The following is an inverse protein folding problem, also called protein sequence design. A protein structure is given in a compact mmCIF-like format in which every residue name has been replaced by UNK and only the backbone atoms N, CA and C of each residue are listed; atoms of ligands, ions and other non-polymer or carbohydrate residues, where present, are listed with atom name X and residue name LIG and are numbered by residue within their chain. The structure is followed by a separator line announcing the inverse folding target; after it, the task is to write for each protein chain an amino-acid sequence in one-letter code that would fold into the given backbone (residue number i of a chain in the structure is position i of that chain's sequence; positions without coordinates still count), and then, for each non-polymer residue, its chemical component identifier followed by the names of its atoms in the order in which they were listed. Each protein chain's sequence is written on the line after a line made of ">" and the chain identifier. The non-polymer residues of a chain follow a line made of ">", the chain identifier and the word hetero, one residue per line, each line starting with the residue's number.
data_IF_366832838747
#
_entry.id   IF_366832838747
#
_cell.length_a   1.000
_cell.length_b   1.000
_cell.length_c   1.000
_cell.angle_alpha   90.00
_cell.angle_beta   90.00
_cell.angle_gamma   90.00
#
_symmetry.space_group_name_H-M   'P 1'
#
loop_
_entity.id
_entity.type
_entity.pdbx_description
1 polymer ?
#
# COMPACT_ATOMS: atom_id res chain seq x y z
N UNK A 1 -6.81 7.12 -16.58
CA UNK A 1 -5.94 5.70 -16.65
C UNK A 1 -6.60 4.71 -16.44
N UNK A 2 -5.21 3.78 -17.37
CA UNK A 2 -5.47 2.46 -17.57
C UNK A 2 -6.51 1.51 -16.23
N UNK A 3 -6.78 0.71 -16.29
CA UNK A 3 -7.82 -0.13 -15.33
C UNK A 3 -7.36 -1.41 -15.25
N UNK A 4 -7.46 -2.05 -14.32
CA UNK A 4 -6.70 -3.43 -14.19
C UNK A 4 -7.57 -4.70 -15.31
N UNK A 5 -6.58 -5.86 -15.92
CA UNK A 5 -5.77 -6.70 -14.54
C UNK A 5 -4.35 -5.63 -14.47
N UNK A 6 -3.29 -5.09 -13.69
CA UNK A 6 -2.15 -5.04 -13.91
C UNK A 6 -0.99 -5.55 -14.91
N UNK A 7 -0.23 -4.61 -15.97
CA UNK A 7 0.50 -5.45 -16.96
C UNK A 7 1.28 -5.81 -15.98
N UNK A 8 2.16 -7.43 -16.67
CA UNK A 8 3.40 -8.08 -15.93
C UNK A 8 4.54 -7.05 -15.33
N UNK A 9 5.17 -5.88 -16.00
CA UNK A 9 5.28 -5.14 -15.89
C UNK A 9 5.75 -4.30 -14.69
N UNK A 10 4.34 -3.64 -14.50
CA UNK A 10 3.88 -2.78 -13.06
C UNK A 10 3.78 -4.10 -11.84
N UNK A 11 3.43 -5.07 -12.05
CA UNK A 11 2.88 -6.19 -11.55
C UNK A 11 4.69 -6.62 -10.86
N UNK A 12 5.58 -6.56 -11.92
CA UNK A 12 6.89 -7.21 -11.01
C UNK A 12 7.54 -6.02 -10.34
N UNK A 13 7.34 -4.54 -10.98
CA UNK A 13 7.81 -3.91 -9.68
C UNK A 13 7.16 -3.47 -8.96
N UNK A 14 5.93 -3.85 -8.24
CA UNK A 14 4.84 -3.33 -7.23
C UNK A 14 5.39 -4.66 -6.08
N UNK A 15 5.90 -5.80 -6.90
CA UNK A 15 6.57 -6.92 -5.91
C UNK A 15 7.88 -7.09 -5.22
N UNK A 16 8.99 -5.54 -5.43
CA UNK A 16 9.32 -5.37 -4.82
C UNK A 16 9.54 -4.45 -3.73
N UNK A 17 10.15 -4.33 -2.67
CA UNK A 17 10.07 -3.11 -1.51
C UNK A 17 10.03 -1.92 -1.98
N UNK A 18 9.53 -1.08 -2.39
CA UNK A 18 9.56 -0.22 -3.08
C UNK A 18 9.63 1.11 -2.03
N UNK A 19 9.74 2.20 -1.33
CA UNK A 19 9.96 3.20 -1.23
C UNK A 19 8.17 3.63 -1.64
N UNK A 20 6.99 3.83 -0.75
CA UNK A 20 6.09 4.23 -1.10
C UNK A 20 5.01 5.15 -0.18
N UNK A 21 4.08 6.55 -0.91
CA UNK A 21 3.56 7.35 -0.17
C UNK A 21 1.72 6.75 -0.40
N UNK A 22 1.23 6.76 0.57
CA UNK A 22 -0.58 6.43 0.55
C UNK A 22 -0.76 7.77 0.98
N UNK A 23 -2.20 7.89 -0.22
CA UNK A 23 -2.55 8.83 0.36
C UNK A 23 -4.18 8.38 0.72
N UNK A 24 -5.20 8.83 1.88
CA UNK A 24 -6.47 8.76 1.78
C UNK A 24 -7.52 10.17 2.15
N UNK A 25 -8.26 9.85 1.92
CA UNK A 25 -8.77 11.06 2.10
C UNK A 25 -9.89 11.04 3.36
N UNK A 26 -9.69 12.10 4.20
CA UNK A 26 -10.11 12.70 5.42
C UNK A 26 -11.76 13.10 5.55
N UNK A 27 -12.10 13.00 6.74
CA UNK A 27 -13.76 13.41 6.86
C UNK A 27 -14.00 14.33 6.09
N UNK A 28 -13.56 15.16 5.95
CA UNK A 28 -13.35 16.99 5.34
C UNK A 28 -13.42 16.50 4.38
N UNK A 29 -12.68 15.34 3.61
CA UNK A 29 -12.70 15.35 1.93
C UNK A 29 -11.14 16.03 1.68
N UNK A 30 -10.53 16.29 2.80
CA UNK A 30 -8.71 16.69 2.20
C UNK A 30 -7.91 15.41 1.59
N UNK A 31 -7.17 15.30 0.96
CA UNK A 31 -6.35 14.80 0.86
C UNK A 31 -5.20 14.16 1.37
N UNK A 32 -4.89 13.07 2.22
CA UNK A 32 -3.65 13.56 2.97
C UNK A 32 -2.53 12.39 2.56
N UNK A 33 -1.20 12.59 2.76
CA UNK A 33 -1.02 11.70 1.91
C UNK A 33 0.36 11.15 3.19
N UNK A 34 1.44 10.24 3.43
CA UNK A 34 2.47 9.25 4.14
C UNK A 34 3.22 8.53 3.60
N UNK A 35 4.39 8.49 3.98
CA UNK A 35 5.12 7.67 3.43
C UNK A 35 4.81 6.00 4.55
N UNK A 36 4.20 4.91 3.71
CA UNK A 36 4.40 3.71 4.23
C UNK A 36 4.88 2.31 3.53
N UNK A 37 4.91 1.37 4.67
CA UNK A 37 4.82 0.01 3.49
C UNK A 37 3.68 -0.22 2.58
N UNK A 38 4.17 -1.26 1.91
CA UNK A 38 3.07 -1.92 1.07
C UNK A 38 3.43 -3.38 0.75
N UNK A 39 2.44 -4.46 0.63
CA UNK A 39 3.05 -5.50 -0.31
C UNK A 39 1.68 -6.15 -0.98
N UNK A 40 2.50 -6.64 -2.22
CA UNK A 40 2.03 -7.03 -3.40
C UNK A 40 1.25 -8.15 -2.89
N UNK A 41 0.15 -8.66 -3.03
CA UNK A 41 -0.16 -10.12 -2.54
C UNK A 41 -0.54 -10.85 -4.18
N UNK A 42 -0.25 -11.92 -3.80
CA UNK A 42 -0.33 -13.37 -5.49
C UNK A 42 -1.62 -12.68 -6.18
N UNK A 43 -2.76 -12.80 -4.75
CA UNK A 43 -4.44 -12.42 -5.72
C UNK A 43 -4.41 -10.74 -6.69
N UNK A 44 -3.08 -9.85 -6.13
CA UNK A 44 -3.05 -8.96 -6.91
C UNK A 44 -3.95 -7.76 -6.13
N UNK A 45 -4.23 -7.74 -5.08
CA UNK A 45 -4.49 -6.83 -3.67
C UNK A 45 -2.80 -5.97 -3.09
N UNK A 46 -2.67 -5.21 -2.66
CA UNK A 46 -2.16 -4.79 -1.63
C UNK A 46 -2.37 -4.66 -0.32
N UNK A 47 -1.62 -5.81 0.41
CA UNK A 47 -1.30 -5.31 2.34
C UNK A 47 -0.95 -4.00 2.68
N UNK A 48 -2.00 -3.83 3.31
CA UNK A 48 -1.53 -2.56 4.34
C UNK A 48 -1.66 -3.09 5.71
N UNK A 49 -0.64 -2.37 6.36
CA UNK A 49 -0.68 -2.41 7.65
C UNK A 49 -0.49 -1.11 8.51
N UNK A 50 -1.65 -1.06 9.66
CA UNK A 50 -1.42 0.25 10.03
C UNK A 50 -1.32 -0.54 12.08
N UNK A 51 -1.19 1.03 12.69
CA UNK A 51 -0.76 0.70 14.26
C UNK A 51 -2.74 1.43 14.38
N UNK A 52 -3.09 0.95 15.09
CA UNK A 52 -4.40 0.81 15.47
C UNK A 52 -5.11 2.48 15.94
N UNK A 53 -4.06 3.48 16.21
CA UNK A 53 -4.41 4.59 16.55
C UNK A 53 -4.05 6.05 15.37
N UNK A 54 -4.10 5.42 14.51
CA UNK A 54 -3.30 6.11 13.02
C UNK A 54 -4.76 6.73 12.69
N UNK A 55 -4.67 8.14 12.58
CA UNK A 55 -5.63 8.72 12.04
C UNK A 55 -5.73 8.22 10.40
N UNK A 56 -4.86 7.78 9.59
CA UNK A 56 -5.19 6.94 8.49
C UNK A 56 -6.57 6.06 8.69
N UNK A 57 -6.62 5.15 9.67
CA UNK A 57 -7.71 4.10 9.63
C UNK A 57 -9.26 4.67 9.64
N UNK A 58 -8.87 5.67 10.55
CA UNK A 58 -9.95 6.79 10.63
C UNK A 58 -10.46 7.41 9.15
N UNK A 59 -9.80 7.86 8.75
CA UNK A 59 -10.13 8.09 7.07
C UNK A 59 -10.48 6.67 5.97
N UNK A 60 -9.93 6.15 6.35
CA UNK A 60 -10.20 4.46 5.49
C UNK A 60 -11.66 3.76 5.90
N UNK A 61 -12.37 4.20 7.19
CA UNK A 61 -13.36 3.50 8.12
C UNK A 61 -14.18 4.34 7.34
N UNK A 62 -14.21 5.75 6.91
CA UNK A 62 -15.04 6.85 6.49
C UNK A 62 -14.88 6.71 5.28
N UNK A 63 -14.12 6.65 4.62
CA UNK A 63 -13.73 6.56 3.28
C UNK A 63 -12.62 5.31 2.59
N UNK A 64 -13.08 4.52 2.12
CA UNK A 64 -12.48 3.38 1.72
C UNK A 64 -11.15 3.86 -0.21
N UNK A 65 -11.61 4.78 0.08
CA UNK A 65 -10.68 4.86 -1.60
C UNK A 65 -9.20 5.51 -0.97
N UNK A 66 -8.12 4.88 -1.73
CA UNK A 66 -6.86 5.15 -1.66
C UNK A 66 -5.98 4.67 -2.71
N UNK A 67 -4.92 5.75 -2.39
CA UNK A 67 -3.69 5.53 -3.50
C UNK A 67 -2.85 5.28 -3.37
N UNK A 68 -1.72 5.06 -3.56
CA UNK A 68 -0.45 4.56 -3.79
C UNK A 68 0.21 4.93 -5.10
N UNK A 69 1.18 5.43 -4.58
CA UNK A 69 2.52 5.50 -5.14
C UNK A 69 3.95 5.17 -4.52
N UNK A 70 4.41 3.95 -5.49
CA UNK A 70 5.41 3.41 -5.25
C UNK A 70 6.76 3.84 -6.23
N UNK A 71 7.46 4.28 -5.42
CA UNK A 71 8.66 4.79 -6.39
C UNK A 71 10.00 3.76 -6.52
N UNK A 72 11.00 3.70 -7.69
CA UNK A 72 12.00 2.79 -7.44
C UNK A 72 13.43 3.65 -6.84
N UNK A 73 13.92 2.79 -6.15
CA UNK A 73 15.20 3.68 -5.37
C UNK A 73 16.52 3.92 -5.81
N UNK A 74 15.93 3.53 -7.36
CA UNK A 74 17.50 3.88 -8.39
C UNK A 74 17.00 4.90 -8.50
N UNK A 75 15.35 5.92 -8.75
CA UNK A 75 15.36 6.39 -9.48
C UNK A 75 14.28 6.86 -9.49
N UNK A 76 13.49 7.91 -8.92
CA UNK A 76 11.82 8.27 -8.70
C UNK A 76 11.05 8.31 -9.82
N UNK A 77 11.95 8.73 -11.09
CA UNK A 77 11.13 8.94 -12.55
C UNK A 77 10.16 7.42 -12.48
N UNK A 78 11.28 6.37 -12.01
CA UNK A 78 10.45 5.04 -12.30
C UNK A 78 9.58 5.05 -11.49
N UNK A 79 8.45 4.97 -11.46
CA UNK A 79 7.45 4.74 -10.07
C UNK A 79 6.06 4.12 -10.81
N UNK A 80 5.00 3.86 -10.07
CA UNK A 80 3.93 3.29 -10.76
C UNK A 80 3.14 3.64 -9.67
N UNK A 81 1.62 4.15 -9.83
CA UNK A 81 0.44 4.83 -8.89
C UNK A 81 -0.73 3.76 -8.70
N UNK A 82 -1.08 3.23 -7.53
CA UNK A 82 -2.37 2.70 -8.29
C UNK A 82 -3.59 3.03 -6.84
N UNK A 83 -4.64 3.23 -7.59
CA UNK A 83 -5.91 3.90 -7.02
C UNK A 83 -6.88 2.64 -7.01
N UNK A 84 -7.34 2.28 -5.76
CA UNK A 84 -8.49 1.59 -5.44
C UNK A 84 -9.25 1.77 -4.01
N UNK A 85 -9.56 0.97 -3.47
CA UNK A 85 -10.79 0.51 -2.61
C UNK A 85 -10.18 -0.45 -1.65
N UNK A 86 -9.82 -0.06 -0.25
CA UNK A 86 -9.88 -0.71 0.73
C UNK A 86 -10.73 -1.71 1.81
N UNK A 87 -10.65 -2.75 1.65
CA UNK A 87 -11.27 -3.83 2.24
C UNK A 87 -12.05 -3.70 3.73
N UNK A 88 -12.42 -4.41 4.38
CA UNK A 88 -12.24 -4.88 5.67
C UNK A 88 -11.25 -5.00 6.74
N UNK A 89 -11.18 -3.66 7.38
CA UNK A 89 -10.10 -3.56 8.45
C UNK A 89 -9.83 -4.79 9.55
N UNK A 90 -8.95 -5.68 9.43
CA UNK A 90 -9.14 -6.80 10.35
C UNK A 90 -7.85 -6.50 11.77
N UNK A 91 -7.77 -6.96 12.51
CA UNK A 91 -7.15 -6.99 13.78
C UNK A 91 -6.13 -8.07 13.45
N UNK A 92 -4.58 -7.77 13.59
CA UNK A 92 -3.73 -8.29 13.00
C UNK A 92 -2.77 -9.33 14.32
N UNK A 93 -3.74 -10.60 14.24
CA UNK A 93 -3.02 -11.74 15.08
C UNK A 93 -1.96 -11.67 15.16
N UNK A 94 -0.95 -12.21 16.37
CA UNK A 94 -0.45 -11.97 16.60
C UNK A 94 1.04 -11.45 15.63
N UNK A 95 0.39 -10.25 15.47
CA UNK A 95 1.62 -9.63 14.37
C UNK A 95 2.12 -10.26 13.21
N UNK A 96 1.41 -10.91 12.95
CA UNK A 96 1.73 -11.73 11.66
C UNK A 96 1.89 -10.40 9.88
N UNK A 97 0.91 -9.85 10.34
CA UNK A 97 0.77 -9.45 8.53
C UNK A 97 2.01 -8.30 8.63
N UNK A 98 2.13 -7.85 10.01
CA UNK A 98 3.36 -6.43 9.92
C UNK A 98 4.45 -6.93 10.15
N UNK A 99 4.61 -8.39 10.54
CA UNK A 99 5.92 -8.70 10.25
C UNK A 99 6.08 -9.27 9.08
N UNK A 100 4.99 -9.70 8.21
CA UNK A 100 5.60 -10.00 6.48
C UNK A 100 5.86 -8.47 6.40
N UNK A 101 5.17 -7.52 6.09
CA UNK A 101 6.12 -6.34 5.73
C UNK A 101 7.16 -5.58 6.14
N UNK A 102 7.39 -6.33 7.38
CA UNK A 102 8.97 -6.08 8.28
C UNK A 102 10.06 -7.12 6.98
N UNK A 103 9.73 -8.16 6.96
CA UNK A 103 10.54 -8.75 6.41
C UNK A 103 10.78 -8.96 4.93
N UNK A 104 9.28 -8.04 4.41
CA UNK A 104 9.74 -8.11 3.01
C UNK A 104 10.65 -6.71 2.98
N UNK A 105 10.72 -6.15 3.41
CA UNK A 105 11.36 -4.16 3.86
C UNK A 105 13.28 -4.25 4.33
N UNK A 106 13.07 -5.04 5.61
CA UNK A 106 14.22 -4.92 6.10
C UNK A 106 14.80 -6.54 6.23
N UNK A 107 14.17 -7.73 6.45
CA UNK A 107 14.63 -8.86 6.62
C UNK A 107 14.51 -9.54 7.83
N UNK A 108 13.82 -8.81 8.81
CA UNK A 108 13.79 -9.11 9.81
C UNK A 108 11.87 -8.98 10.63
N UNK A 109 11.47 -9.68 11.23
CA UNK A 109 10.25 -9.18 11.92
C UNK A 109 10.30 -7.86 12.46
N UNK A 110 8.67 -7.76 12.78
CA UNK A 110 8.89 -5.90 13.67
C UNK A 110 8.95 -6.08 15.03
N UNK A 111 9.90 -5.44 15.50
CA UNK A 111 10.12 -5.66 16.65
C UNK A 111 8.72 -5.26 17.52
N UNK A 112 8.15 -4.48 17.40
CA UNK A 112 7.17 -4.22 18.28
C UNK A 112 5.94 -4.68 17.94
N UNK A 113 5.60 -5.81 19.05
CA UNK A 113 4.98 -6.93 19.04
C UNK A 113 3.79 -6.80 20.33
N UNK A 114 3.66 -5.67 20.60
CA UNK A 114 3.37 -5.19 21.92
C UNK A 114 2.15 -4.11 21.16
N UNK A 115 2.27 -3.39 20.88
CA UNK A 115 1.04 -2.16 20.09
C UNK A 115 0.06 -2.67 19.46
N UNK A 116 -1.19 -2.79 19.59
CA UNK A 116 -2.40 -3.24 18.84
C UNK A 116 -2.14 -2.81 17.32
N UNK A 117 -2.31 -3.73 16.14
CA UNK A 117 -2.35 -3.25 14.70
C UNK A 117 -3.34 -3.94 14.20
N UNK A 118 -3.57 -3.43 13.03
CA UNK A 118 -4.50 -3.79 11.83
C UNK A 118 -3.98 -3.52 10.42
N UNK A 119 -4.98 -4.48 9.87
CA UNK A 119 -4.41 -4.54 8.36
C UNK A 119 -5.84 -4.44 7.85
N UNK A 120 -5.21 -4.34 6.37
CA UNK A 120 -6.71 -4.42 5.05
C UNK A 120 -5.87 -4.36 3.40
N UNK A 121 -6.69 -4.89 2.70
CA UNK A 121 -6.28 -5.04 1.60
C UNK A 121 -6.78 -4.46 0.61
N UNK A 122 -5.91 -3.45 -0.36
CA UNK A 122 -6.18 -2.38 -0.97
C UNK A 122 -6.62 -3.30 -2.47
N UNK A 123 -7.74 -3.39 -3.40
CA UNK A 123 -8.29 -3.68 -4.17
C UNK A 123 -7.71 -2.75 -5.44
N UNK A 124 -7.06 -2.74 -6.33
CA UNK A 124 -6.64 -2.12 -7.09
C UNK A 124 -8.15 -1.77 -8.17
N UNK A 125 -7.84 -0.79 -8.68
CA UNK A 125 -9.26 0.04 -9.77
C UNK A 125 -8.20 0.25 -10.77
N UNK A 126 -7.20 0.94 -10.59
CA UNK A 126 -6.59 2.07 -11.62
C UNK A 126 -5.44 2.01 -11.39
N UNK A 127 -4.73 2.41 -13.31
CA UNK A 127 -3.18 1.80 -12.00
C UNK A 127 -2.08 3.04 -13.15
N UNK A 128 -1.07 3.59 -12.89
CA UNK A 128 -0.25 4.54 -14.18
C UNK A 128 1.14 4.29 -13.57
N UNK A 129 1.92 4.22 -14.98
CA UNK A 129 2.96 3.66 -14.69
C UNK A 129 4.37 4.83 -15.37
N UNK A 130 5.34 5.18 -15.07
CA UNK A 130 6.00 6.52 -15.62
C UNK A 130 7.82 5.94 -15.35
N UNK A 131 8.39 7.06 -16.25
CA UNK A 131 9.94 6.37 -16.49
C UNK A 131 9.77 4.71 -17.36
N UNK A 132 10.57 3.90 -16.58
CA UNK A 132 10.99 2.69 -17.20
C UNK A 132 9.26 1.85 -17.63
N UNK A 133 8.39 2.52 -16.70
CA UNK A 133 7.24 2.15 -16.84
C UNK A 133 6.04 2.40 -17.40
N UNK A 134 6.68 3.28 -18.43
CA UNK A 134 5.55 4.06 -19.19
C UNK A 134 5.51 3.20 -20.57
N UNK A 135 4.19 3.41 -21.17
CA UNK A 135 3.24 2.95 -21.92
C UNK A 135 3.71 1.24 -21.95
N UNK A 136 3.74 0.99 -20.74
CA UNK A 136 3.33 -0.57 -20.67
C UNK A 136 1.89 -1.11 -20.33
#
# INVERSE_FOLDING_TARGET
>A
MPTTPLPDRIRDFLRQPNPAVMATVAKDGRPVSVATWYLLEDDGTILLGLDAGRARLKHMRHDPRVSITALSEASWYTHASVQGRVGEILDDVEHRQIDRLSIHYGGQPYPDHVRPRVYTHLTIERWHGWGELKDV
#
